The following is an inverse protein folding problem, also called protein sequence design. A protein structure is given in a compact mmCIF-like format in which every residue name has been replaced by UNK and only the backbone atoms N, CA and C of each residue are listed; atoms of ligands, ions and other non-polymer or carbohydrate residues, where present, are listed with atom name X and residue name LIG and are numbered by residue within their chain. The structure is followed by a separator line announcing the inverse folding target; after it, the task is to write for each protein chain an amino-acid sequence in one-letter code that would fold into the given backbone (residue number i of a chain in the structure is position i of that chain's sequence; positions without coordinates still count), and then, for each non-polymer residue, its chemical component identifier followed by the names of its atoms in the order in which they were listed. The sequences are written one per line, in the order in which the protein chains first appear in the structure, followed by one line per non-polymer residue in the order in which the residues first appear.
data_IF_782091061005
#
_entry.id   IF_782091061005
#
_cell.length_a   1.000
_cell.length_b   1.000
_cell.length_c   1.000
_cell.angle_alpha   90.00
_cell.angle_beta   90.00
_cell.angle_gamma   90.00
#
_symmetry.space_group_name_H-M   'P 1'
#
loop_
_entity.id
_entity.type
_entity.pdbx_description
1 polymer ?
#
# COMPACT_ATOMS: atom_id res chain seq x y z
N UNK A 1 10.40 2.56 -17.24
CA UNK A 1 11.76 1.55 -16.09
C UNK A 1 12.84 1.83 -17.23
N UNK A 2 13.84 2.80 -16.33
CA UNK A 2 15.29 2.90 -16.86
C UNK A 2 16.86 1.89 -16.57
N UNK A 3 16.86 1.60 -17.83
CA UNK A 3 18.15 -0.08 -18.06
C UNK A 3 19.12 0.75 -17.25
N UNK A 4 18.75 0.26 -15.70
CA UNK A 4 19.60 0.81 -14.56
C UNK A 4 20.37 -0.41 -14.28
N UNK A 5 21.67 -0.49 -13.87
CA UNK A 5 22.32 -1.56 -13.00
C UNK A 5 21.92 -1.70 -11.98
N UNK A 6 21.31 -0.45 -11.15
CA UNK A 6 20.82 -0.63 -9.80
C UNK A 6 19.52 -1.43 -9.78
N UNK A 7 19.33 -2.33 -8.72
CA UNK A 7 17.95 -2.81 -8.93
C UNK A 7 17.06 -2.66 -8.17
N UNK A 8 15.53 -2.69 -8.16
CA UNK A 8 14.51 -2.07 -7.39
C UNK A 8 13.23 -2.89 -7.57
N UNK A 9 12.26 -3.46 -6.89
CA UNK A 9 11.27 -4.23 -7.41
C UNK A 9 10.19 -3.37 -6.77
N UNK A 10 9.88 -2.61 -5.79
CA UNK A 10 8.62 -1.85 -5.34
C UNK A 10 9.53 -0.82 -5.09
N UNK A 11 8.58 0.76 -5.62
CA UNK A 11 9.18 1.66 -5.83
C UNK A 11 7.90 2.97 -5.16
N UNK A 12 8.24 4.56 -5.12
CA UNK A 12 7.30 5.12 -5.28
C UNK A 12 8.27 6.72 -5.00
N UNK A 13 7.37 7.41 -5.99
CA UNK A 13 7.67 8.44 -6.28
C UNK A 13 7.61 9.50 -5.44
N UNK A 14 8.51 10.75 -5.08
CA UNK A 14 8.46 11.90 -4.30
C UNK A 14 7.62 12.97 -5.47
N UNK A 15 7.06 13.93 -4.83
CA UNK A 15 5.58 14.85 -4.98
C UNK A 15 5.64 15.47 -6.31
N UNK A 16 7.27 16.11 -6.52
CA UNK A 16 7.49 16.75 -7.90
C UNK A 16 8.61 15.49 -8.80
N UNK A 17 7.99 14.42 -8.30
CA UNK A 17 8.54 13.63 -9.57
C UNK A 17 10.61 13.29 -9.70
N UNK A 18 11.15 14.49 -9.34
CA UNK A 18 12.42 14.39 -9.57
C UNK A 18 13.28 13.49 -8.81
N UNK A 19 12.50 12.25 -7.55
CA UNK A 19 13.38 11.28 -7.46
C UNK A 19 12.22 10.33 -7.05
N UNK A 20 12.90 8.66 -7.07
CA UNK A 20 12.17 8.07 -6.47
C UNK A 20 12.61 6.90 -5.33
N UNK A 21 12.12 6.54 -4.24
CA UNK A 21 12.68 5.72 -3.27
C UNK A 21 12.38 4.04 -4.09
N UNK A 22 13.27 3.38 -3.97
CA UNK A 22 13.29 1.97 -4.31
C UNK A 22 13.84 1.21 -3.01
N UNK A 23 13.73 -0.53 -3.07
CA UNK A 23 13.87 -1.71 -2.09
C UNK A 23 14.17 -2.32 -3.42
N UNK A 24 15.32 -3.33 -2.87
CA UNK A 24 15.65 -4.51 -3.15
C UNK A 24 16.69 -5.44 -1.99
N UNK A 25 15.54 -6.99 -2.16
CA UNK A 25 16.17 -7.52 -0.96
C UNK A 25 16.06 -9.02 -1.48
N UNK A 26 16.05 -9.49 -2.73
CA UNK A 26 15.83 -10.47 -3.08
C UNK A 26 17.50 -10.98 -3.77
N UNK A 27 17.62 -12.09 -4.45
CA UNK A 27 19.07 -13.13 -4.83
C UNK A 27 19.78 -11.57 -5.10
N UNK A 28 20.84 -11.61 -4.75
CA UNK A 28 22.19 -10.87 -4.99
C UNK A 28 21.76 -9.18 -4.49
N UNK A 29 21.16 -8.76 -3.56
CA UNK A 29 21.03 -7.69 -2.57
C UNK A 29 22.11 -7.10 -1.80
N UNK A 30 22.79 -6.18 -1.56
CA UNK A 30 23.46 -5.61 -1.40
C UNK A 30 23.31 -4.56 -0.30
N UNK A 31 21.99 -4.03 -0.80
CA UNK A 31 21.48 -2.53 0.15
C UNK A 31 19.91 -3.14 0.48
N UNK A 32 20.08 -3.02 1.97
CA UNK A 32 18.56 -3.97 2.67
C UNK A 32 17.64 -2.49 3.14
N UNK A 33 18.19 -1.50 2.96
CA UNK A 33 17.75 0.07 2.73
C UNK A 33 16.52 0.70 2.11
N UNK A 34 16.34 1.74 2.42
CA UNK A 34 15.45 2.27 1.46
C UNK A 34 16.90 2.99 0.36
N UNK A 35 16.43 2.64 -0.80
CA UNK A 35 17.72 3.31 -1.84
C UNK A 35 16.61 4.48 -2.31
N UNK A 36 17.86 5.48 -2.99
CA UNK A 36 17.12 6.72 -3.37
C UNK A 36 17.86 6.67 -4.89
N UNK A 37 16.69 7.00 -6.23
CA UNK A 37 16.94 6.86 -7.17
C UNK A 37 16.38 8.64 -7.89
N UNK A 38 17.23 9.11 -8.96
CA UNK A 38 16.79 10.16 -10.02
C UNK A 38 16.13 10.05 -10.50
N UNK A 39 14.82 10.75 -10.24
CA UNK A 39 13.94 10.20 -11.20
C UNK A 39 13.69 10.86 -12.64
N UNK A 40 14.79 11.10 -13.76
CA UNK A 40 15.19 11.09 -14.74
C UNK A 40 16.26 10.08 -15.50
N UNK A 41 16.49 9.79 -14.42
CA UNK A 41 18.13 8.96 -15.07
C UNK A 41 17.55 7.47 -14.62
N UNK A 42 17.08 6.79 -13.35
CA UNK A 42 17.09 6.10 -12.38
C UNK A 42 18.38 5.71 -12.09
N UNK A 43 19.11 6.64 -11.87
CA UNK A 43 20.70 6.51 -11.22
C UNK A 43 20.38 6.17 -10.35
N UNK A 44 20.78 5.02 -8.93
CA UNK A 44 20.94 5.23 -8.04
C UNK A 44 21.87 6.35 -6.96
N UNK A 45 21.36 7.44 -6.47
CA UNK A 45 22.15 8.60 -5.95
C UNK A 45 21.99 8.69 -4.89
N UNK A 46 21.71 7.50 -3.64
CA UNK A 46 21.64 7.50 -2.07
C UNK A 46 21.27 6.39 -1.30
N UNK A 47 20.91 6.58 -0.26
CA UNK A 47 20.19 5.21 1.03
C UNK A 47 19.95 6.20 1.87
N UNK A 48 18.75 5.90 2.22
CA UNK A 48 17.66 6.53 3.44
C UNK A 48 18.11 5.26 4.84
N UNK A 49 18.98 5.27 5.79
CA UNK A 49 19.02 4.73 6.59
C UNK A 49 17.52 4.37 7.67
N UNK A 50 16.99 3.02 7.04
CA UNK A 50 15.86 2.60 7.64
C UNK A 50 15.57 1.62 8.92
N UNK A 51 16.75 0.95 8.85
CA UNK A 51 17.24 -0.37 9.87
C UNK A 51 16.93 -1.90 8.83
N UNK A 52 17.00 -2.11 7.64
CA UNK A 52 17.08 -2.83 6.76
C UNK A 52 18.16 -3.50 7.15
N UNK A 53 18.22 -5.07 7.07
CA UNK A 53 19.12 -6.12 7.29
C UNK A 53 19.35 -7.12 5.85
N UNK A 54 20.03 -8.09 5.95
CA UNK A 54 19.37 -9.07 5.08
C UNK A 54 18.56 -10.58 5.51
N UNK A 55 18.45 -10.09 6.91
CA UNK A 55 17.41 -11.12 7.57
C UNK A 55 16.51 -9.84 7.18
N UNK A 56 16.13 -9.17 7.80
CA UNK A 56 14.74 -7.96 7.65
C UNK A 56 14.87 -6.78 6.59
N UNK A 57 14.69 -7.15 5.86
CA UNK A 57 14.72 -5.85 4.45
C UNK A 57 13.76 -5.25 4.63
N UNK A 58 14.25 -3.67 4.06
CA UNK A 58 12.95 -2.72 3.57
C UNK A 58 12.17 -3.46 2.54
N UNK A 59 11.06 -2.45 2.73
CA UNK A 59 9.79 -3.37 1.21
C UNK A 59 9.04 -2.70 1.41
N UNK A 60 8.56 -2.29 -0.03
CA UNK A 60 6.81 -1.90 0.15
C UNK A 60 6.90 -0.17 0.43
N UNK A 61 7.74 0.64 -0.17
CA UNK A 61 7.93 1.77 0.15
C UNK A 61 6.51 2.58 -0.30
N UNK A 62 6.11 3.57 0.12
CA UNK A 62 5.40 5.29 -0.42
C UNK A 62 5.48 6.47 0.24
N UNK A 63 6.29 7.34 -0.70
CA UNK A 63 6.48 8.26 -0.26
C UNK A 63 5.36 9.04 -0.30
N UNK A 64 5.36 9.70 0.84
CA UNK A 64 3.84 11.37 1.10
C UNK A 64 4.01 12.12 -0.21
N UNK A 65 2.45 12.06 -0.64
CA UNK A 65 2.44 13.12 -1.38
C UNK A 65 2.93 14.60 -0.88
N UNK A 66 3.05 14.91 0.35
CA UNK A 66 3.43 15.92 0.90
C UNK A 66 5.34 16.21 1.12
N UNK A 67 5.79 14.65 0.57
CA UNK A 67 6.77 14.66 0.45
C UNK A 67 8.09 14.81 1.55
N UNK A 68 7.34 14.68 2.52
CA UNK A 68 7.83 15.00 3.89
C UNK A 68 8.27 13.55 4.61
N UNK A 69 7.88 12.48 4.48
CA UNK A 69 7.72 10.91 5.04
C UNK A 69 7.45 10.42 4.08
N UNK A 70 8.61 9.19 4.08
CA UNK A 70 8.26 7.48 3.60
C UNK A 70 7.97 6.77 4.61
N UNK A 71 6.63 6.00 4.19
CA UNK A 71 6.42 4.80 4.94
C UNK A 71 6.67 3.84 4.24
N UNK A 72 7.67 2.39 5.12
CA UNK A 72 7.43 1.57 4.32
C UNK A 72 7.61 0.17 5.30
N UNK A 73 7.51 -1.18 4.94
CA UNK A 73 7.62 -2.34 5.75
C UNK A 73 9.47 -2.43 6.22
N UNK A 74 9.32 -3.61 7.60
CA UNK A 74 10.23 -4.11 7.44
C UNK A 74 9.71 -5.04 8.02
N UNK A 75 10.69 -6.34 7.15
CA UNK A 75 9.88 -7.54 6.89
C UNK A 75 10.87 -8.15 7.87
N UNK A 76 9.63 -9.42 8.58
CA UNK A 76 9.81 -10.08 9.60
C UNK A 76 10.64 -11.31 9.35
N UNK A 77 10.12 -12.21 8.29
CA UNK A 77 10.57 -13.01 7.71
C UNK A 77 10.52 -13.34 6.22
N UNK A 78 12.06 -13.25 5.88
CA UNK A 78 12.32 -12.73 4.64
C UNK A 78 12.11 -14.35 3.65
N UNK A 79 11.54 -13.49 2.74
CA UNK A 79 11.03 -14.93 1.61
C UNK A 79 11.54 -13.62 0.20
N UNK A 80 10.63 -13.59 -0.92
CA UNK A 80 11.15 -12.38 -2.10
C UNK A 80 10.39 -11.41 -1.21
N UNK A 81 10.99 -10.59 -1.73
CA UNK A 81 10.10 -9.25 -1.28
C UNK A 81 8.50 -9.54 -1.42
N UNK A 82 8.19 -9.87 -2.77
CA UNK A 82 6.40 -9.97 -2.89
C UNK A 82 5.64 -10.92 -1.94
N UNK A 83 6.36 -11.83 -1.35
CA UNK A 83 6.03 -12.90 -0.77
C UNK A 83 6.76 -12.50 0.80
N UNK A 84 6.67 -11.50 1.37
CA UNK A 84 7.42 -11.34 2.43
C UNK A 84 6.42 -11.58 3.53
N UNK A 85 7.04 -12.20 4.60
CA UNK A 85 5.91 -12.13 6.00
C UNK A 85 5.96 -11.63 7.51
N UNK A 86 5.11 -11.29 8.30
CA UNK A 86 5.25 -10.45 9.25
C UNK A 86 5.83 -9.39 9.30
N UNK A 87 5.56 -8.60 8.48
CA UNK A 87 6.02 -7.22 8.60
C UNK A 87 5.21 -6.21 9.55
N UNK A 88 6.01 -5.44 9.90
CA UNK A 88 6.16 -3.85 10.31
C UNK A 88 5.89 -2.41 9.44
N UNK A 89 5.20 -1.92 10.07
CA UNK A 89 5.15 -0.52 9.10
C UNK A 89 5.86 0.37 10.09
N UNK A 90 7.18 0.93 9.21
CA UNK A 90 7.64 2.16 9.66
C UNK A 90 7.75 3.26 8.97
N UNK A 91 8.08 4.20 9.28
CA UNK A 91 8.39 5.84 8.73
C UNK A 91 9.55 6.48 8.97
N UNK A 92 10.16 7.09 7.65
CA UNK A 92 11.57 7.98 8.08
C UNK A 92 10.97 9.58 7.43
N UNK A 93 11.30 10.21 8.75
CA UNK A 93 10.28 11.64 7.75
C UNK A 93 11.80 12.43 7.73
N UNK A 94 11.08 13.35 6.78
CA UNK A 94 12.35 14.40 5.92
C UNK A 94 12.19 15.71 6.63
N UNK A 95 12.86 15.77 7.22
CA UNK A 95 13.06 17.79 8.58
C UNK A 95 14.32 18.28 7.87
N UNK A 96 13.87 19.38 6.91
CA UNK A 96 14.75 20.58 6.34
C UNK A 96 15.71 19.48 5.37
N UNK A 97 15.38 18.92 4.52
CA UNK A 97 16.22 17.71 3.67
C UNK A 97 17.02 16.52 4.17
N UNK A 98 16.92 16.53 5.56
CA UNK A 98 17.40 15.61 6.04
C UNK A 98 16.49 14.01 6.66
N UNK A 99 16.61 12.56 5.75
CA UNK A 99 16.20 12.21 6.86
C UNK A 99 16.44 11.40 8.52
N UNK A 100 15.48 11.29 8.94
CA UNK A 100 15.37 11.38 10.27
C UNK A 100 15.65 9.27 10.68
N UNK A 101 16.15 9.06 12.03
CA UNK A 101 15.91 8.12 12.41
C UNK A 101 14.75 7.09 11.97
N UNK A 102 14.22 5.99 12.07
CA UNK A 102 13.05 5.60 11.51
C UNK A 102 12.29 5.58 12.86
N UNK A 103 10.72 5.90 12.70
CA UNK A 103 9.65 5.44 13.82
C UNK A 103 8.79 4.17 13.37
N UNK A 104 8.42 3.36 14.44
CA UNK A 104 7.56 1.98 14.09
C UNK A 104 6.20 2.69 14.49
N UNK A 105 5.29 2.94 13.19
CA UNK A 105 3.90 3.24 13.00
C UNK A 105 2.93 2.63 13.05
N UNK A 106 3.21 0.65 12.71
CA UNK A 106 2.10 0.21 13.23
C UNK A 106 3.35 -1.29 13.42
N UNK A 107 3.16 -1.34 14.87
CA UNK A 107 4.50 -2.84 15.28
C UNK A 107 3.95 -3.70 14.86
N UNK A 108 5.04 -5.29 14.47
CA UNK A 108 5.07 -6.51 14.36
C UNK A 108 3.74 -6.77 15.57
N UNK A 109 2.71 -7.88 15.22
CA UNK A 109 2.23 -8.54 16.03
C UNK A 109 2.08 -10.27 15.66
N UNK A 110 1.86 -11.20 16.57
CA UNK A 110 1.72 -12.41 16.24
C UNK A 110 0.67 -12.63 15.54
N UNK A 111 0.60 -13.72 15.07
CA UNK A 111 -0.49 -13.97 13.46
C UNK A 111 -0.96 -12.47 12.98
N UNK A 112 0.32 -12.04 12.43
CA UNK A 112 0.08 -11.07 11.83
C UNK A 112 1.14 -10.56 10.84
N UNK A 113 0.51 -10.26 9.37
CA UNK A 113 2.20 -9.19 8.43
C UNK A 113 1.04 -8.25 8.09
N UNK A 114 1.90 -7.36 7.79
CA UNK A 114 1.31 -5.74 7.63
C UNK A 114 2.04 -5.48 6.63
N UNK A 115 1.45 -4.63 5.57
CA UNK A 115 2.40 -4.44 4.00
C UNK A 115 1.48 -3.75 3.44
N UNK A 116 1.65 -3.15 1.95
CA UNK A 116 1.63 -2.45 1.39
C UNK A 116 0.45 -0.48 1.87
N UNK A 117 1.98 -0.19 2.60
CA UNK A 117 1.26 1.14 3.17
C UNK A 117 1.17 2.40 2.07
N UNK A 118 0.05 3.04 2.03
CA UNK A 118 -0.42 3.86 1.02
C UNK A 118 -1.34 4.69 1.89
N UNK A 119 -0.27 6.15 1.51
CA UNK A 119 -0.25 7.52 2.47
C UNK A 119 -1.97 7.98 1.19
N UNK A 120 -2.93 8.73 2.14
CA UNK A 120 -4.10 9.71 1.69
C UNK A 120 -3.07 11.13 0.75
N UNK A 121 -3.61 11.44 0.09
CA UNK A 121 -3.48 12.75 -0.64
C UNK A 121 -2.87 13.78 0.31
N UNK A 122 -3.68 13.95 1.56
CA UNK A 122 -3.08 14.61 2.43
C UNK A 122 -1.85 14.41 3.39
N UNK A 123 -1.33 13.43 3.07
CA UNK A 123 -0.56 12.70 4.33
C UNK A 123 -0.86 12.56 5.77
N UNK A 124 -2.15 12.54 5.88
CA UNK A 124 -2.15 12.42 7.32
C UNK A 124 -2.50 11.29 7.64
N UNK A 125 -3.51 10.58 6.56
CA UNK A 125 -3.49 8.77 7.24
C UNK A 125 -3.11 8.01 6.42
N UNK A 126 -2.77 6.82 6.76
CA UNK A 126 -1.97 5.75 5.97
C UNK A 126 -3.11 4.42 5.77
N UNK A 127 -3.41 4.20 4.78
CA UNK A 127 -3.98 3.17 4.43
C UNK A 127 -3.25 1.39 4.54
N UNK A 128 -3.48 0.91 4.64
CA UNK A 128 -2.39 -0.60 4.22
C UNK A 128 -3.04 -2.13 4.50
N UNK A 129 -2.51 -2.71 4.46
CA UNK A 129 -3.01 -4.24 4.02
C UNK A 129 -2.66 -4.78 5.48
N UNK A 130 -3.17 -6.02 6.14
CA UNK A 130 -3.19 -6.88 7.04
C UNK A 130 -4.23 -8.24 6.57
N UNK A 131 -2.86 -9.08 6.87
CA UNK A 131 -3.43 -10.75 6.87
C UNK A 131 -3.16 -11.18 8.29
N UNK A 132 -3.82 -12.02 8.65
CA UNK A 132 -4.14 -13.19 10.04
C UNK A 132 -3.73 -14.27 9.82
N UNK A 133 -2.62 -14.73 10.09
CA UNK A 133 -1.83 -15.94 10.26
C UNK A 133 -2.40 -16.63 11.22
N UNK A 134 -3.01 -18.30 10.42
CA UNK A 134 -3.17 -19.46 10.95
C UNK A 134 -2.99 -19.87 12.05
N UNK A 135 -2.95 -20.10 13.67
CA UNK A 135 -2.44 -20.60 14.53
C UNK A 135 -1.33 -19.34 15.59
N UNK A 136 -1.93 -18.64 14.72
CA UNK A 136 -0.23 -17.11 15.40
C UNK A 136 1.26 -17.33 14.63
N UNK A 137 0.87 -18.27 12.99
CA UNK A 137 2.03 -18.34 12.68
C UNK A 137 2.86 -16.67 12.04
N UNK A 138 4.19 -16.73 11.56
CA UNK A 138 4.71 -15.49 11.65
C UNK A 138 5.36 -15.97 10.25
N UNK A 139 5.08 -16.88 9.28
CA UNK A 139 5.01 -17.32 7.94
C UNK A 139 4.07 -17.83 7.19
N UNK A 140 4.76 -18.42 6.21
CA UNK A 140 4.09 -20.25 5.62
C UNK A 140 2.33 -19.62 4.69
N UNK A 141 1.82 -19.32 5.56
CA UNK A 141 -0.04 -19.28 5.11
C UNK A 141 -0.38 -17.58 4.89
N UNK A 142 0.04 -16.48 4.85
CA UNK A 142 0.20 -15.26 5.36
C UNK A 142 1.21 -14.22 4.61
N UNK A 143 1.37 -14.47 3.09
CA UNK A 143 1.97 -13.67 2.51
C UNK A 143 1.66 -12.21 2.45
N UNK A 144 2.26 -11.23 1.45
CA UNK A 144 1.99 -10.33 1.20
C UNK A 144 1.49 -10.39 -0.43
N UNK A 145 1.10 -11.00 -0.96
CA UNK A 145 0.85 -11.41 -2.60
C UNK A 145 -0.39 -11.90 -2.71
N UNK A 146 -0.96 -12.70 -2.37
CA UNK A 146 -2.83 -13.29 -2.45
C UNK A 146 -2.75 -13.98 -1.10
N UNK A 147 -3.13 -13.53 0.60
CA UNK A 147 -3.20 -14.05 1.40
C UNK A 147 -5.06 -13.82 1.50
N UNK A 148 -5.75 -14.83 1.66
CA UNK A 148 -7.49 -15.02 1.41
C UNK A 148 -8.04 -13.71 2.75
N UNK A 149 -7.36 -14.09 3.52
CA UNK A 149 -7.80 -12.95 5.23
C UNK A 149 -6.92 -11.95 4.75
N UNK A 150 -6.34 -11.03 3.87
CA UNK A 150 -5.65 -10.00 4.16
C UNK A 150 -6.95 -8.82 3.78
N UNK A 151 -6.69 -7.84 4.73
CA UNK A 151 -7.92 -7.00 5.03
C UNK A 151 -7.21 -5.02 4.95
N UNK A 152 -7.91 -4.31 4.63
CA UNK A 152 -7.66 -2.75 4.86
C UNK A 152 -7.53 -2.27 6.08
N UNK A 153 -6.75 -1.87 6.74
CA UNK A 153 -7.12 -0.58 7.93
C UNK A 153 -6.17 0.42 7.55
N UNK A 154 -6.93 0.86 8.13
CA UNK A 154 -6.28 2.65 8.33
C UNK A 154 -5.45 2.98 9.71
N UNK A 155 -4.84 3.86 9.90
CA UNK A 155 -3.65 4.99 10.96
C UNK A 155 -4.03 5.93 10.44
N UNK A 156 -3.61 6.84 11.65
CA UNK A 156 -3.19 8.53 11.60
C UNK A 156 -1.47 8.06 11.36
N UNK A 157 -1.12 8.77 10.23
CA UNK A 157 0.14 8.62 9.33
C UNK A 157 0.92 9.17 10.41
N UNK A 158 0.72 10.53 11.05
CA UNK A 158 1.36 11.18 12.17
C UNK A 158 1.56 10.88 13.46
N UNK A 159 0.54 11.08 14.06
CA UNK A 159 0.29 10.43 15.62
C UNK A 159 0.29 9.08 15.47
N UNK A 160 0.42 8.33 14.97
CA UNK A 160 0.25 6.80 14.91
C UNK A 160 -1.01 6.51 15.74
N UNK A 161 -1.02 5.19 16.69
CA UNK A 161 -2.44 4.95 17.58
C UNK A 161 -2.97 3.57 17.15
N UNK A 162 -3.99 3.98 17.23
CA UNK A 162 -4.98 2.54 17.07
C UNK A 162 -5.44 2.31 15.37
N UNK A 163 -4.80 1.08 14.68
CA UNK A 163 -5.49 1.12 13.56
C UNK A 163 -7.28 0.51 13.47
N UNK A 164 -7.70 0.79 12.33
CA UNK A 164 -9.22 0.57 12.65
C UNK A 164 -8.97 -0.27 11.23
N UNK A 165 -9.47 -0.90 11.22
CA UNK A 165 -10.29 -1.78 9.78
C UNK A 165 -11.30 -1.01 9.00
N UNK A 166 -11.28 -0.63 8.00
CA UNK A 166 -11.86 -0.47 6.77
C UNK A 166 -13.21 -1.27 6.26
N UNK A 167 -14.14 -1.75 7.64
CA UNK A 167 -15.41 -2.43 7.59
C UNK A 167 -16.01 -2.31 6.46
N UNK A 168 -16.30 -1.12 6.24
CA UNK A 168 -17.28 -1.03 5.13
C UNK A 168 -16.54 -1.53 3.32
N UNK A 169 -15.63 -0.69 3.59
CA UNK A 169 -14.61 -1.40 2.25
C UNK A 169 -14.01 -2.90 2.20
N UNK A 170 -14.23 -3.35 3.13
CA UNK A 170 -14.04 -4.77 2.75
C UNK A 170 -14.85 -5.71 3.12
N UNK A 171 -16.39 -5.24 3.58
CA UNK A 171 -17.35 -6.16 3.46
C UNK A 171 -17.62 -6.89 1.88
N UNK A 172 -18.14 -8.17 2.03
CA UNK A 172 -18.11 -8.78 0.96
C UNK A 172 -19.58 -7.85 0.00
N UNK A 173 -19.56 -8.18 -1.35
CA UNK A 173 -20.51 -7.89 -2.03
C UNK A 173 -22.06 -9.18 -2.39
N UNK A 174 -23.08 -9.02 -2.62
CA UNK A 174 -23.80 -10.00 -2.38
C UNK A 174 -23.73 -11.50 -2.99
N UNK A 175 -22.95 -10.87 -4.15
CA UNK A 175 -22.65 -12.47 -5.08
C UNK A 175 -21.37 -13.48 -4.01
N UNK A 176 -21.35 -12.63 -3.22
CA UNK A 176 -19.93 -13.34 -2.59
C UNK A 176 -20.52 -14.19 -0.95
N UNK A 177 -21.64 -14.49 -0.85
CA UNK A 177 -22.04 -14.62 -0.08
C UNK A 177 -21.73 -14.98 1.25
N UNK A 178 -21.19 -16.03 2.11
CA UNK A 178 -20.86 -16.11 3.47
C UNK A 178 -19.48 -15.65 3.01
N UNK A 179 -18.43 -15.15 2.05
CA UNK A 179 -17.15 -15.26 1.47
C UNK A 179 -17.11 -14.32 2.31
N UNK A 180 -16.09 -13.86 3.50
CA UNK A 180 -15.30 -12.86 3.90
C UNK A 180 -13.96 -12.39 3.91
N UNK A 181 -13.02 -13.37 3.26
CA UNK A 181 -12.10 -13.69 2.97
C UNK A 181 -11.91 -13.51 1.49
N UNK A 182 -11.20 -11.97 1.32
CA UNK A 182 -11.54 -11.73 -0.35
C UNK A 182 -10.06 -11.17 -0.81
N UNK A 183 -9.28 -11.43 -0.38
CA UNK A 183 -7.92 -10.96 -0.43
C UNK A 183 -7.75 -9.80 -1.19
N UNK A 184 -7.84 -8.53 -0.16
CA UNK A 184 -7.50 -7.17 -0.26
C UNK A 184 -6.50 -7.08 -0.33
N UNK A 185 -5.86 -6.18 -1.25
CA UNK A 185 -4.35 -6.27 -1.72
C UNK A 185 -4.12 -4.79 -2.47
N UNK A 186 -2.85 -4.25 -2.23
CA UNK A 186 -2.23 -3.39 -2.73
C UNK A 186 -3.05 -2.38 -3.20
N UNK A 187 -3.08 -1.28 -2.13
CA UNK A 187 -4.21 0.07 -2.07
C UNK A 187 -3.33 1.05 -2.83
N UNK A 188 -4.11 1.64 -3.31
CA UNK A 188 -3.14 2.83 -3.96
C UNK A 188 -4.59 4.03 -3.87
N UNK A 189 -4.31 5.67 -3.11
CA UNK A 189 -5.14 6.50 -3.61
C UNK A 189 -5.49 7.24 -4.44
N UNK A 190 -6.30 7.79 -5.17
CA UNK A 190 -6.62 8.57 -6.08
C UNK A 190 -6.05 10.04 -5.71
N UNK A 191 -5.00 10.30 -6.26
CA UNK A 191 -4.35 11.77 -5.96
C UNK A 191 -5.11 13.38 -5.16
N UNK A 192 -5.85 13.08 -5.44
CA UNK A 192 -7.60 14.46 -5.01
C UNK A 192 -8.02 14.31 -3.58
N UNK A 193 -8.21 15.27 -2.67
CA UNK A 193 -8.75 15.70 -1.76
C UNK A 193 -10.45 16.21 -2.28
N UNK A 194 -11.57 15.28 -1.92
CA UNK A 194 -12.81 15.74 -2.27
C UNK A 194 -13.50 16.26 -0.65
N UNK A 195 -14.41 16.89 -1.47
CA UNK A 195 -15.20 17.45 -0.34
C UNK A 195 -16.55 16.98 -0.23
N UNK A 196 -17.47 16.23 0.65
CA UNK A 196 -18.79 15.75 0.91
C UNK A 196 -19.51 16.90 0.57
N UNK A 197 -20.47 17.28 -0.17
CA UNK A 197 -21.68 18.37 -0.16
C UNK A 197 -22.32 18.31 1.27
N UNK A 198 -22.79 19.74 1.47
CA UNK A 198 -23.19 19.61 2.80
C UNK A 198 -22.54 20.03 4.01
N UNK A 199 -21.62 18.92 4.30
CA UNK A 199 -20.75 18.80 5.65
C UNK A 199 -19.64 19.22 6.03
N UNK A 200 -18.81 19.69 4.60
CA UNK A 200 -17.63 20.17 4.34
C UNK A 200 -16.22 19.29 4.90
N UNK A 201 -16.69 18.08 5.12
CA UNK A 201 -15.89 17.03 5.49
C UNK A 201 -15.18 16.62 4.18
N UNK A 202 -13.79 16.35 4.26
CA UNK A 202 -12.84 15.70 3.56
C UNK A 202 -12.87 14.35 2.99
N UNK A 203 -12.94 14.04 1.97
CA UNK A 203 -12.86 12.52 1.48
C UNK A 203 -11.72 12.48 0.32
N UNK A 204 -11.10 10.95 0.93
CA UNK A 204 -10.30 10.44 -0.16
C UNK A 204 -10.77 9.07 -0.90
N UNK A 205 -10.08 9.16 -1.89
CA UNK A 205 -10.55 7.45 -2.50
C UNK A 205 -9.63 6.38 -2.63
N UNK A 206 -9.53 5.25 -1.89
CA UNK A 206 -8.85 4.19 -2.13
C UNK A 206 -9.46 3.00 -3.23
N UNK A 207 -8.36 2.88 -4.01
CA UNK A 207 -8.70 1.71 -5.03
C UNK A 207 -7.90 0.56 -4.38
N UNK A 208 -8.21 -0.99 -4.49
CA UNK A 208 -7.73 -1.72 -4.18
C UNK A 208 -8.16 -2.97 -4.85
N UNK A 209 -6.78 -4.15 -4.94
CA UNK A 209 -7.15 -5.13 -5.89
C UNK A 209 -8.32 -5.85 -4.81
N UNK A 210 -9.00 -6.99 -5.11
CA UNK A 210 -9.56 -8.24 -4.22
C UNK A 210 -10.31 -9.16 -5.28
N UNK A 211 -10.31 -10.63 -4.61
CA UNK A 211 -11.29 -11.62 -5.01
C UNK A 211 -12.47 -11.91 -5.19
N UNK A 212 -13.13 -10.31 -4.66
CA UNK A 212 -14.45 -10.06 -4.47
C UNK A 212 -15.25 -9.87 -5.64
N UNK A 213 -16.33 -10.79 -6.11
CA UNK A 213 -17.11 -10.85 -7.84
C UNK A 213 -17.94 -9.39 -7.56
N UNK A 214 -17.70 -9.13 -9.49
CA UNK A 214 -18.43 -8.55 -9.72
C UNK A 214 -19.78 -8.34 -9.69
N UNK A 215 -20.90 -9.12 -8.84
CA UNK A 215 -22.32 -9.02 -9.28
C UNK A 215 -22.34 -10.95 -9.47
N UNK A 216 -22.54 -11.35 -10.36
CA UNK A 216 -22.11 -12.70 -10.61
C UNK A 216 -21.00 -13.18 -11.24
N UNK A 217 -20.45 -12.29 -11.69
CA UNK A 217 -19.19 -11.91 -12.21
C UNK A 217 -17.70 -12.73 -11.21
N UNK A 218 -16.64 -13.68 -11.43
CA UNK A 218 -16.19 -14.02 -10.41
C UNK A 218 -14.71 -13.42 -11.25
N UNK A 219 -13.76 -13.08 -10.55
CA UNK A 219 -12.08 -12.72 -10.95
C UNK A 219 -11.98 -13.90 -11.75
N UNK A 220 -11.19 -13.69 -12.84
CA UNK A 220 -10.43 -15.18 -13.84
C UNK A 220 -9.63 -15.64 -12.99
N UNK A 221 -9.69 -17.01 -13.04
CA UNK A 221 -8.75 -18.25 -12.24
C UNK A 221 -8.70 -17.49 -10.71
N UNK A 222 -7.37 -17.36 -10.30
CA UNK A 222 -7.17 -17.10 -9.14
C UNK A 222 -6.81 -15.38 -8.77
N UNK A 223 -7.05 -14.92 -10.39
CA UNK A 223 -7.32 -13.58 -10.21
C UNK A 223 -7.63 -12.24 -9.30
N UNK A 224 -7.60 -11.35 -9.57
CA UNK A 224 -8.31 -9.87 -8.84
C UNK A 224 -8.78 -9.20 -9.47
N UNK A 225 -10.32 -8.44 -9.40
CA UNK A 225 -10.29 -7.25 -9.96
C UNK A 225 -10.20 -5.95 -8.96
N UNK A 226 -10.33 -4.65 -9.83
CA UNK A 226 -10.17 -3.29 -8.88
C UNK A 226 -11.43 -3.31 -8.07
N UNK A 227 -11.55 -2.70 -7.03
CA UNK A 227 -12.56 -2.31 -6.06
C UNK A 227 -12.11 -0.82 -5.60
N UNK A 228 -13.15 0.24 -5.45
CA UNK A 228 -12.72 1.39 -4.87
C UNK A 228 -13.76 1.90 -3.77
N UNK A 229 -13.39 2.82 -2.51
CA UNK A 229 -14.04 2.96 -1.46
C UNK A 229 -13.88 4.48 -1.46
N UNK A 230 -14.70 5.27 -0.96
CA UNK A 230 -14.84 6.32 -0.27
C UNK A 230 -13.96 6.31 1.19
N UNK A 231 -13.36 7.48 2.05
CA UNK A 231 -12.89 7.35 2.90
C UNK A 231 -12.92 8.65 3.37
N UNK A 232 -13.51 9.09 4.48
CA UNK A 232 -13.68 10.21 5.45
C UNK A 232 -12.35 10.45 5.75
N UNK A 233 -11.82 11.70 5.71
CA UNK A 233 -10.36 12.02 6.11
C UNK A 233 -10.23 12.93 7.66
N UNK A 234 -11.56 12.46 7.49
CA UNK A 234 -12.03 13.97 9.31
C UNK A 234 -12.35 13.21 10.25
N UNK A 235 -12.95 11.53 9.82
CA UNK A 235 -13.73 10.60 10.53
C UNK A 235 -12.70 10.58 11.79
N UNK A 236 -13.48 10.54 13.15
CA UNK A 236 -12.80 10.63 14.58
C UNK A 236 -11.64 8.84 14.54
N UNK A 237 -11.05 9.00 15.25
CA UNK A 237 -9.64 7.88 15.50
C UNK A 237 -10.32 6.90 15.72
N UNK A 238 -10.37 5.55 15.70
CA UNK A 238 -10.76 4.71 16.14
C UNK A 238 -12.35 4.03 15.40
N UNK A 239 -12.89 5.05 14.59
CA UNK A 239 -13.95 4.67 13.70
C UNK A 239 -13.24 4.17 12.48
N UNK A 240 -14.43 3.57 11.78
CA UNK A 240 -14.27 2.65 10.62
C UNK A 240 -14.77 4.34 9.40
N UNK A 241 -13.90 4.55 8.63
CA UNK A 241 -13.78 5.90 8.21
C UNK A 241 -14.27 5.97 6.46
N UNK A 242 -14.46 4.24 6.06
CA UNK A 242 -14.63 3.85 4.89
C UNK A 242 -16.11 3.94 4.66
N UNK A 243 -16.42 4.37 3.57
CA UNK A 243 -17.40 3.67 2.85
C UNK A 243 -17.76 2.24 1.87
N UNK A 244 -18.71 1.55 1.96
CA UNK A 244 -19.22 0.13 0.96
C UNK A 244 -18.33 0.64 -0.01
N UNK A 245 -17.04 -0.19 -0.74
CA UNK A 245 -16.57 -0.49 -1.91
C UNK A 245 -17.51 -0.58 -3.30
N UNK A 246 -17.03 -0.46 -4.53
CA UNK A 246 -17.89 -0.57 -6.00
C UNK A 246 -16.77 -1.19 -6.24
N UNK A 247 -17.14 -1.77 -7.20
CA UNK A 247 -16.30 -2.45 -8.68
C UNK A 247 -15.95 -1.18 -9.30
N UNK A 248 -14.37 -0.93 -9.50
CA UNK A 248 -14.05 -0.15 -10.86
C UNK A 248 -14.59 -0.23 -11.59
N UNK A 249 -15.23 0.62 -12.61
CA UNK A 249 -15.36 0.44 -13.78
C UNK A 249 -14.32 0.17 -15.05
N UNK A 250 -14.27 0.49 -16.24
CA UNK A 250 -13.65 -0.19 -17.24
C UNK A 250 -12.08 -0.38 -17.15
N UNK A 251 -12.06 -1.50 -16.48
CA UNK A 251 -11.43 -2.94 -16.40
C UNK A 251 -11.42 -4.37 -17.36
N UNK A 252 -10.41 -4.58 -17.82
CA UNK A 252 -10.79 -5.93 -18.69
C UNK A 252 -11.29 -7.62 -17.55
N UNK A 253 -12.42 -8.06 -17.61
CA UNK A 253 -12.75 -8.69 -16.59
C UNK A 253 -12.10 -10.28 -16.97
N UNK A 254 -11.50 -10.33 -17.82
CA UNK A 254 -10.64 -11.36 -18.12
C UNK A 254 -9.41 -11.58 -17.54
N UNK A 255 -8.87 -10.93 -17.15
CA UNK A 255 -7.01 -10.14 -16.74
C UNK A 255 -7.48 -10.05 -15.47
N UNK A 256 -6.39 -10.57 -14.22
CA UNK A 256 -6.19 -10.53 -13.28
C UNK A 256 -5.48 -8.78 -12.71
N UNK A 257 -6.65 -7.77 -12.27
CA UNK A 257 -6.10 -6.79 -11.79
C UNK A 257 -5.77 -6.17 -10.61
N UNK A 258 -4.58 -5.89 -10.66
CA UNK A 258 -3.53 -5.43 -9.70
C UNK A 258 -3.45 -3.88 -8.89
N UNK A 259 -3.59 -3.20 -9.99
CA UNK A 259 -3.43 -1.32 -9.82
C UNK A 259 -4.06 -0.94 -10.72
N UNK A 260 -4.83 0.51 -9.61
CA UNK A 260 -5.20 1.66 -10.73
C UNK A 260 -4.26 2.34 -11.22
N UNK A 261 -4.96 3.59 -12.13
CA UNK A 261 -4.09 4.18 -12.30
C UNK A 261 -4.65 5.72 -12.19
N UNK A 262 -4.23 6.82 -12.14
CA UNK A 262 -4.45 7.95 -11.97
C UNK A 262 -3.78 8.85 -12.94
N UNK A 263 -4.78 9.90 -13.86
CA UNK A 263 -4.28 11.07 -14.54
C UNK A 263 -5.30 12.29 -14.52
N UNK A 264 -4.27 13.34 -14.49
CA UNK A 264 -5.62 14.26 -14.24
C UNK A 264 -5.55 14.86 -15.95
N UNK A 265 -5.26 14.32 -16.95
CA UNK A 265 -5.22 14.41 -18.23
C UNK A 265 -5.04 13.16 -19.37
N UNK A 266 -5.66 12.94 -20.03
CA UNK A 266 -5.58 12.15 -20.95
C UNK A 266 -4.69 12.42 -22.32
N UNK A 267 -3.63 12.30 -22.62
CA UNK A 267 -3.12 12.68 -23.88
C UNK A 267 -3.49 11.76 -24.85
N UNK A 268 -3.71 11.83 -25.82
CA UNK A 268 -3.86 11.05 -27.18
C UNK A 268 -2.39 10.46 -27.44
N UNK A 269 -2.10 9.19 -27.83
CA UNK A 269 -0.75 8.69 -28.82
C UNK A 269 -0.31 9.62 -29.44
N UNK A 270 1.11 10.30 -29.36
CA UNK A 270 1.74 10.63 -30.33
C UNK A 270 1.74 10.00 -31.80
N UNK A 271 1.39 10.32 -32.99
CA UNK A 271 1.60 9.97 -33.89
C UNK A 271 3.09 9.99 -34.74
#
# INVERSE_FOLDING_TARGET
PFPTTAKSNFESWNPDGSAYVGVYGDTGATNFELMMFDGNTGALTGTVAAGGTSTNPTNHPDWSPIGDRIAYVNVGVKNTLQMMYNGEIRTVANVGGAWQPYQVLVPRAVGKNRYYPAFAPDGKVLVFNESTCANGSTGGDCDADTDPSAKLFAIDAIGGGTTTALANANAPGIADNATTNLANSFPKWNPFVFRRDGSGGRMGWVTFSSTRKYGLRSPPGNGTLLWMAAVDLDAPAGTDPSATAFALPFQDLATSNHIAQWTTQVVPPLQ
#
